data_IF_877851628896
#
_entry.id   IF_877851628896
#
_cell.length_a   1.000
_cell.length_b   1.000
_cell.length_c   1.000
_cell.angle_alpha   90.00
_cell.angle_beta   90.00
_cell.angle_gamma   90.00
#
_symmetry.space_group_name_H-M   'P 1'
#
loop_
_entity.id
_entity.type
_entity.pdbx_description
1 polymer ?
#
# COMPACT_ATOMS: atom_id res chain seq x y z
N UNK A 1 4.50 -18.38 9.26
CA UNK A 1 6.01 -17.70 9.11
C UNK A 1 5.98 -17.56 10.79
N UNK A 2 7.03 -18.13 11.32
CA UNK A 2 7.53 -18.14 12.88
C UNK A 2 8.26 -16.94 12.87
N UNK A 3 8.76 -16.29 13.83
CA UNK A 3 9.70 -14.48 14.06
C UNK A 3 10.76 -14.59 13.30
N UNK A 4 10.85 -15.17 12.12
CA UNK A 4 11.87 -14.96 10.72
C UNK A 4 11.46 -13.45 10.20
N UNK A 5 12.16 -12.79 10.23
CA UNK A 5 12.21 -11.81 9.32
C UNK A 5 12.49 -11.91 7.91
N UNK A 6 12.29 -12.31 7.07
CA UNK A 6 12.66 -12.45 5.36
C UNK A 6 13.17 -10.68 4.82
N UNK A 7 13.62 -10.92 3.81
CA UNK A 7 13.77 -9.09 2.79
C UNK A 7 13.59 -9.54 1.19
N UNK A 8 12.55 -8.87 0.96
CA UNK A 8 12.24 -8.54 -0.42
C UNK A 8 12.80 -7.82 -0.91
N UNK A 9 13.40 -7.80 -2.22
CA UNK A 9 13.98 -6.77 -3.36
C UNK A 9 12.88 -6.31 -4.03
N UNK A 10 12.95 -4.88 -3.90
CA UNK A 10 12.18 -3.95 -4.55
C UNK A 10 13.03 -2.72 -5.00
N UNK A 11 12.26 -2.85 -6.04
CA UNK A 11 13.32 -1.82 -7.57
C UNK A 11 12.75 -0.04 -6.41
N UNK A 12 14.05 0.46 -6.89
CA UNK A 12 13.80 2.07 -6.48
C UNK A 12 13.33 2.94 -7.12
N UNK A 13 13.11 2.68 -8.77
CA UNK A 13 12.57 3.46 -9.26
C UNK A 13 12.05 2.38 -10.69
N UNK A 14 11.61 2.40 -11.07
CA UNK A 14 10.53 1.55 -12.34
C UNK A 14 11.22 1.88 -14.11
N UNK A 15 11.11 3.45 -13.66
CA UNK A 15 11.36 3.85 -14.67
C UNK A 15 12.57 4.65 -14.78
N UNK A 16 14.02 4.54 -14.20
CA UNK A 16 15.66 4.71 -14.66
C UNK A 16 15.77 3.79 -15.58
N UNK A 17 17.30 4.13 -16.41
CA UNK A 17 17.60 3.49 -17.29
C UNK A 17 18.62 2.00 -16.43
N UNK A 18 19.17 2.75 -15.20
CA UNK A 18 20.10 1.43 -14.39
C UNK A 18 18.92 0.74 -13.55
N UNK A 19 18.71 -0.46 -13.15
CA UNK A 19 17.70 -0.83 -12.29
C UNK A 19 18.08 -1.32 -11.15
N UNK A 20 18.20 -0.51 -9.97
CA UNK A 20 18.60 -0.74 -9.05
C UNK A 20 17.23 -0.72 -7.63
N UNK A 21 17.64 -2.18 -6.63
CA UNK A 21 16.44 -2.54 -6.33
C UNK A 21 17.39 -1.96 -4.16
N UNK A 22 16.53 -2.05 -3.29
CA UNK A 22 16.47 -2.17 -1.91
C UNK A 22 15.88 -3.60 -1.36
N UNK A 23 16.61 -3.92 -0.31
CA UNK A 23 15.98 -4.62 0.63
C UNK A 23 14.98 -4.53 1.64
N UNK A 24 13.77 -5.06 1.47
CA UNK A 24 12.85 -4.36 2.59
C UNK A 24 12.46 -5.36 3.18
N UNK A 25 12.64 -5.30 4.66
CA UNK A 25 12.10 -6.54 5.62
C UNK A 25 10.60 -6.87 5.33
N UNK A 26 10.12 -8.33 5.22
CA UNK A 26 9.23 -9.03 5.59
C UNK A 26 8.86 -9.57 6.73
N UNK A 27 7.69 -9.78 7.07
CA UNK A 27 7.11 -10.01 8.20
C UNK A 27 5.60 -10.53 8.31
N UNK A 28 5.40 -11.31 9.43
CA UNK A 28 3.81 -11.62 9.72
C UNK A 28 2.62 -10.18 9.83
N UNK A 29 3.10 -9.09 10.29
CA UNK A 29 2.42 -7.90 9.95
C UNK A 29 3.02 -6.92 9.33
N UNK A 30 1.80 -6.13 8.33
CA UNK A 30 2.11 -5.51 7.42
C UNK A 30 0.92 -4.33 7.09
N UNK A 31 1.51 -3.30 6.43
CA UNK A 31 0.08 -1.73 6.32
C UNK A 31 0.50 -2.24 5.08
N UNK A 32 -0.97 -2.27 4.35
CA UNK A 32 -1.22 -2.01 3.29
C UNK A 32 -2.19 -0.60 2.86
N UNK A 33 -1.80 0.18 1.87
CA UNK A 33 -3.06 0.86 1.41
C UNK A 33 -4.69 0.74 1.61
N UNK A 34 -5.52 1.52 2.55
CA UNK A 34 -6.89 1.24 2.52
C UNK A 34 -7.48 0.86 1.58
N UNK A 35 -7.07 1.94 0.66
CA UNK A 35 -7.71 1.90 -0.84
C UNK A 35 -7.34 0.79 -2.01
N UNK A 36 -6.47 -0.01 -1.39
CA UNK A 36 -6.18 -1.65 -1.91
C UNK A 36 -7.04 -3.04 -1.31
N UNK A 37 -7.96 -2.56 -0.21
CA UNK A 37 -8.52 -3.39 -0.30
C UNK A 37 -10.10 -3.18 -0.22
N UNK A 38 -11.38 -4.04 -1.07
CA UNK A 38 -12.28 -3.52 -1.13
C UNK A 38 -13.06 -4.48 -0.87
N UNK A 39 -14.28 -4.75 0.12
CA UNK A 39 -15.13 -5.89 0.40
C UNK A 39 -16.51 -5.92 -0.57
N UNK A 40 -16.63 -5.08 -1.16
CA UNK A 40 -17.91 -5.38 -1.98
C UNK A 40 -17.05 -4.65 -3.41
N UNK A 41 -16.49 -5.42 -4.22
CA UNK A 41 -15.55 -4.73 -5.21
C UNK A 41 -16.48 -4.66 -6.38
N UNK A 42 -16.22 -3.45 -7.29
CA UNK A 42 -16.55 -3.52 -8.75
C UNK A 42 -16.14 -4.34 -9.54
N UNK A 43 -16.89 -4.80 -10.55
CA UNK A 43 -16.58 -5.34 -11.57
C UNK A 43 -15.05 -4.77 -12.35
N UNK A 44 -14.01 -6.32 -12.36
CA UNK A 44 -12.89 -5.79 -12.82
C UNK A 44 -12.01 -5.11 -11.98
N UNK A 45 -11.94 -5.12 -10.16
CA UNK A 45 -11.27 -4.88 -9.39
C UNK A 45 -10.30 -5.66 -9.48
N UNK A 46 -9.24 -5.56 -9.37
CA UNK A 46 -7.59 -7.10 -9.08
C UNK A 46 -7.15 -6.11 -8.20
N UNK A 47 -7.43 -5.53 -6.88
CA UNK A 47 -6.66 -5.24 -5.96
C UNK A 47 -7.11 -6.44 -4.32
N UNK A 48 -7.10 -6.07 -3.53
CA UNK A 48 -7.23 -7.14 -2.26
C UNK A 48 -8.59 -7.03 -1.88
N UNK A 49 -9.16 -8.35 -2.03
CA UNK A 49 -10.92 -8.55 -1.69
C UNK A 49 -10.89 -9.41 -0.80
N UNK A 50 -12.57 -10.02 -0.19
CA UNK A 50 -11.94 -10.84 0.31
C UNK A 50 -12.56 -12.17 -0.16
N UNK A 51 -11.74 -13.81 -0.11
CA UNK A 51 -11.14 -14.95 -0.89
C UNK A 51 -10.71 -14.48 -2.48
N UNK A 52 -9.96 -13.15 -2.00
CA UNK A 52 -8.82 -12.87 -3.67
C UNK A 52 -7.87 -12.76 -2.97
N UNK A 53 -6.71 -12.59 -4.29
CA UNK A 53 -5.83 -13.03 -4.52
C UNK A 53 -4.55 -11.54 -4.87
N UNK A 54 -3.71 -11.19 -4.57
CA UNK A 54 -3.20 -10.04 -4.47
C UNK A 54 -1.32 -10.40 -4.70
N UNK A 55 -0.76 -9.75 -5.46
CA UNK A 55 0.62 -9.74 -5.24
C UNK A 55 1.23 -8.68 -4.68
N UNK A 56 1.99 -8.63 -3.65
CA UNK A 56 2.60 -8.16 -2.84
C UNK A 56 3.94 -7.56 -3.64
N UNK A 57 4.26 -6.27 -4.10
CA UNK A 57 5.18 -5.69 -4.94
C UNK A 57 6.62 -5.92 -4.76
N UNK A 58 7.12 -6.73 -5.39
CA UNK A 58 8.72 -6.78 -4.84
C UNK A 58 8.69 -8.31 -3.54
N UNK A 59 7.67 -9.36 -3.48
CA UNK A 59 7.52 -9.77 -2.22
C UNK A 59 6.42 -11.44 -3.00
N UNK A 60 5.47 -11.16 -2.43
CA UNK A 60 4.84 -12.90 -2.45
C UNK A 60 3.04 -12.53 -2.95
N UNK A 61 2.70 -14.00 -3.43
CA UNK A 61 1.49 -13.56 -3.65
C UNK A 61 0.78 -13.81 -2.49
N UNK A 62 -0.35 -13.42 -2.35
CA UNK A 62 -1.56 -13.65 -0.75
C UNK A 62 -2.77 -13.66 -1.32
N UNK A 63 -3.48 -14.10 -0.44
CA UNK A 63 -4.61 -14.84 -0.19
C UNK A 63 -5.55 -14.26 0.85
N UNK A 64 -6.26 -13.51 0.76
CA UNK A 64 -7.50 -12.87 1.77
C UNK A 64 -8.44 -14.01 2.27
N UNK A 65 -8.30 -14.49 3.34
CA UNK A 65 -7.99 -15.13 4.39
C UNK A 65 -9.86 -15.15 4.82
N UNK A 66 -9.81 -13.63 5.84
CA UNK A 66 -10.51 -13.44 6.69
C UNK A 66 -10.26 -11.24 6.40
N UNK A 67 -11.67 -11.25 7.05
CA UNK A 67 -11.65 -9.74 7.23
C UNK A 67 -12.17 -9.61 8.78
N UNK A 68 -11.39 -8.60 9.66
CA UNK A 68 -12.02 -8.23 10.77
C UNK A 68 -12.62 -6.26 10.70
N UNK A 69 -13.88 -6.28 10.77
CA UNK A 69 -14.50 -4.85 10.90
C UNK A 69 -14.21 -4.40 12.33
N UNK A 70 -14.07 -3.11 12.42
CA UNK A 70 -14.54 -2.22 13.54
C UNK A 70 -16.35 -1.96 13.44
N UNK A 71 -16.89 -1.73 14.91
CA UNK A 71 -17.84 -1.35 14.89
C UNK A 71 -18.97 -0.60 13.88
N UNK A 72 -18.19 0.77 13.33
CA UNK A 72 -18.56 1.40 12.24
C UNK A 72 -19.06 0.86 10.85
N UNK A 73 -17.69 -0.68 10.77
CA UNK A 73 -18.26 -0.96 9.20
C UNK A 73 -16.89 -0.61 8.49
N UNK A 74 -15.99 -0.48 8.95
CA UNK A 74 -14.67 0.24 8.34
C UNK A 74 -13.72 -1.41 8.33
N UNK A 75 -12.53 -1.40 7.53
CA UNK A 75 -12.24 -2.54 7.87
C UNK A 75 -10.85 -2.21 8.75
N UNK A 76 -10.34 -3.15 9.99
CA UNK A 76 -9.86 -3.65 11.10
C UNK A 76 -8.15 -3.90 10.37
N UNK A 77 -8.85 -5.79 10.39
CA UNK A 77 -7.34 -6.10 10.16
C UNK A 77 -7.84 -7.33 9.07
N UNK A 78 -7.24 -7.40 7.78
CA UNK A 78 -7.30 -7.96 7.15
C UNK A 78 -6.17 -9.53 7.29
N UNK A 79 -7.06 -11.01 7.37
CA UNK A 79 -6.10 -11.93 7.82
C UNK A 79 -5.28 -12.47 6.22
N UNK A 80 -4.63 -12.84 5.87
CA UNK A 80 -4.21 -13.44 4.80
C UNK A 80 -2.88 -14.35 4.85
N UNK A 81 -3.07 -15.71 4.48
CA UNK A 81 -1.98 -16.51 3.79
C UNK A 81 -1.36 -16.58 2.64
N UNK A 82 0.00 -16.38 2.94
CA UNK A 82 0.86 -16.50 1.85
C UNK A 82 1.02 -17.63 0.77
N UNK A 83 1.00 -17.67 -0.81
CA UNK A 83 0.51 -18.71 -1.18
C UNK A 83 2.40 -19.37 -1.57
N UNK A 84 2.65 -20.21 -1.41
CA UNK A 84 3.98 -21.31 -1.21
C UNK A 84 4.35 -21.15 -3.35
N UNK A 85 5.73 -20.84 -2.81
CA UNK A 85 6.37 -20.73 -3.95
C UNK A 85 6.46 -19.53 -5.08
N UNK A 86 5.80 -18.33 -4.33
CA UNK A 86 5.34 -17.21 -5.12
C UNK A 86 5.69 -15.75 -4.69
N UNK A 87 7.49 -15.99 -4.57
CA UNK A 87 7.98 -15.43 -3.88
C UNK A 87 8.46 -14.59 -5.48
N UNK A 88 8.30 -12.73 -5.55
CA UNK A 88 8.84 -12.48 -6.58
C UNK A 88 10.15 -12.23 -7.09
N UNK A 89 10.23 -12.99 -8.27
CA UNK A 89 11.80 -13.22 -9.10
C UNK A 89 12.40 -14.78 -9.05
N UNK A 90 11.53 -15.21 -8.12
CA UNK A 90 11.43 -16.85 -8.11
C UNK A 90 10.14 -17.59 -7.75
N UNK A 91 9.41 -16.85 -8.82
CA UNK A 91 8.09 -17.55 -8.66
C UNK A 91 7.93 -18.77 -9.44
N UNK A 92 7.16 -19.68 -8.91
CA UNK A 92 6.78 -21.03 -9.32
C UNK A 92 5.62 -21.69 -8.91
N UNK A 93 4.54 -20.69 -8.01
CA UNK A 93 3.56 -20.89 -8.05
C UNK A 93 2.56 -21.37 -9.26
N UNK A 94 3.11 -20.95 -10.43
CA UNK A 94 1.89 -21.10 -11.48
C UNK A 94 1.09 -19.94 -11.41
N UNK A 95 0.62 -19.61 -10.34
CA UNK A 95 -0.52 -18.47 -10.43
C UNK A 95 -0.05 -17.25 -11.26
N UNK A 96 -1.11 -16.74 -11.95
CA UNK A 96 -1.15 -15.44 -12.70
C UNK A 96 -2.17 -14.22 -12.08
N UNK A 97 -1.49 -13.99 -11.32
CA UNK A 97 -2.30 -12.35 -10.27
C UNK A 97 -1.87 -11.35 -10.91
N UNK A 98 -3.65 -10.44 -11.74
CA UNK A 98 -2.94 -9.25 -12.28
C UNK A 98 -2.61 -8.05 -11.30
N UNK A 99 -3.34 -7.91 -9.71
CA UNK A 99 -2.83 -7.27 -8.75
C UNK A 99 -1.73 -7.00 -8.33
N UNK A 100 -1.08 -6.06 -8.13
CA UNK A 100 0.01 -5.60 -7.28
C UNK A 100 -0.56 -4.18 -6.46
N UNK A 101 0.08 -4.70 -5.07
CA UNK A 101 -0.27 -3.76 -4.19
C UNK A 101 0.86 -3.39 -3.09
N UNK A 102 0.92 -2.35 -3.00
CA UNK A 102 2.02 -1.72 -2.11
C UNK A 102 1.89 -2.26 -0.14
N UNK A 103 2.89 -2.00 0.20
CA UNK A 103 3.20 -2.63 1.62
C UNK A 103 4.34 -2.04 2.00
N UNK A 104 4.07 -2.00 3.70
CA UNK A 104 5.04 -1.54 4.43
C UNK A 104 5.37 -2.50 5.58
N UNK A 105 6.25 -3.14 6.23
CA UNK A 105 6.66 -3.95 7.40
C UNK A 105 5.96 -2.73 8.85
N UNK A 106 5.30 -3.58 9.77
CA UNK A 106 4.80 -2.95 10.41
C UNK A 106 5.84 -3.15 11.11
N UNK A 107 6.82 -3.77 11.55
CA UNK A 107 8.09 -3.65 12.53
C UNK A 107 9.20 -2.74 12.47
N UNK A 108 8.81 -2.02 10.83
CA UNK A 108 9.95 -1.44 10.92
C UNK A 108 9.40 -0.29 10.23
N UNK A 109 8.65 0.18 9.76
CA UNK A 109 7.66 1.16 9.36
C UNK A 109 7.39 2.29 10.40
N UNK A 110 8.03 3.46 10.13
CA UNK A 110 7.54 5.17 10.65
C UNK A 110 6.80 5.64 10.25
N UNK A 111 5.60 5.99 11.24
CA UNK A 111 4.58 7.32 11.06
C UNK A 111 5.05 8.19 10.09
N UNK A 112 4.43 8.62 9.45
CA UNK A 112 4.66 9.74 8.11
C UNK A 112 3.46 10.60 7.68
N UNK A 113 3.54 11.95 8.15
CA UNK A 113 2.96 12.79 7.70
C UNK A 113 2.99 13.35 6.47
N UNK A 114 2.07 12.85 4.89
CA UNK A 114 1.68 13.48 4.18
C UNK A 114 0.57 14.98 3.49
N UNK A 115 1.15 16.00 3.12
CA UNK A 115 0.15 16.66 2.43
C UNK A 115 -0.34 16.33 0.76
N UNK A 116 -1.41 16.53 0.80
CA UNK A 116 -1.92 16.31 -0.31
C UNK A 116 -2.11 17.21 -1.07
N UNK A 117 -1.80 18.42 -2.02
CA UNK A 117 -2.17 19.79 -2.61
C UNK A 117 -3.01 19.02 -4.01
N UNK A 118 -4.35 20.45 -4.19
CA UNK A 118 -5.00 20.26 -5.07
C UNK A 118 -4.92 21.33 -5.69
N UNK A 119 -5.68 22.25 -6.89
CA UNK A 119 -5.63 23.37 -7.28
C UNK A 119 -5.73 24.35 -6.36
N UNK A 120 -5.21 25.28 -5.95
CA UNK A 120 -5.52 26.27 -4.72
C UNK A 120 -6.30 27.44 -5.50
N UNK A 121 -7.23 27.40 -6.81
CA UNK A 121 -8.10 28.02 -7.10
C UNK A 121 -9.33 27.10 -7.58
N UNK A 122 -10.40 27.21 -7.59
CA UNK A 122 -11.82 26.32 -8.44
C UNK A 122 -11.59 26.68 -9.77
N UNK A 123 -12.48 26.17 -10.69
CA UNK A 123 -12.51 26.84 -12.04
C UNK A 123 -13.57 27.88 -11.79
N UNK A 124 -13.37 28.88 -12.59
CA UNK A 124 -14.00 30.09 -12.65
C UNK A 124 -16.13 29.68 -12.84
N UNK A 125 -16.68 29.82 -12.41
CA UNK A 125 -18.54 30.04 -12.25
C UNK A 125 -18.96 31.01 -13.41
N UNK A 126 -19.26 30.87 -14.33
CA UNK A 126 -19.66 31.95 -15.13
C UNK A 126 -19.18 33.30 -15.22
N UNK A 127 -17.79 33.79 -15.64
CA UNK A 127 -17.70 34.64 -15.59
C UNK A 127 -16.46 35.25 -14.75
N UNK A 128 -15.53 36.61 -15.09
CA UNK A 128 -14.66 36.87 -13.52
C UNK A 128 -14.85 37.04 -12.62
N UNK A 129 -14.40 36.09 -12.01
CA UNK A 129 -14.85 36.53 -10.50
C UNK A 129 -13.39 36.15 -9.53
N UNK A 130 -13.27 37.39 -8.94
CA UNK A 130 -12.78 37.61 -8.21
C UNK A 130 -11.95 36.12 -7.59
N UNK A 131 -10.38 36.61 -7.49
CA UNK A 131 -9.50 35.23 -7.41
C UNK A 131 -9.62 35.09 -5.56
N UNK A 132 -10.28 35.40 -5.14
CA UNK A 132 -10.19 35.50 -3.59
C UNK A 132 -11.80 34.25 -3.48
N UNK A 133 -12.48 34.67 -4.20
CA UNK A 133 -14.23 33.80 -4.02
C UNK A 133 -13.57 32.43 -4.43
N UNK A 134 -12.37 32.72 -5.57
CA UNK A 134 -12.26 31.06 -6.06
C UNK A 134 -11.34 30.16 -5.04
N UNK A 135 -11.32 30.93 -4.18
CA UNK A 135 -10.04 29.88 -3.26
C UNK A 135 -10.48 28.93 -2.83
N UNK A 136 -9.71 28.01 -3.08
CA UNK A 136 -9.65 26.52 -2.35
C UNK A 136 -9.68 26.01 -1.52
N UNK A 137 -10.42 26.10 -0.18
CA UNK A 137 -9.94 25.92 1.24
C UNK A 137 -9.55 24.49 1.59
N UNK A 138 -10.03 23.36 0.55
CA UNK A 138 -9.75 22.05 0.86
C UNK A 138 -8.88 21.50 -0.40
N UNK A 139 -7.87 22.94 -0.43
CA UNK A 139 -6.76 22.37 -1.41
C UNK A 139 -5.19 21.64 -0.87
N UNK A 140 -5.80 22.11 0.33
CA UNK A 140 -4.64 21.07 1.20
C UNK A 140 -5.01 20.18 2.13
N UNK A 141 -4.95 18.51 1.85
CA UNK A 141 -5.35 17.74 2.46
C UNK A 141 -4.59 16.78 3.68
N UNK A 142 -4.22 16.77 4.72
CA UNK A 142 -3.22 16.21 5.45
C UNK A 142 -3.55 14.22 5.49
N UNK A 143 -2.86 14.08 5.55
CA UNK A 143 -2.69 12.30 5.39
C UNK A 143 -1.42 11.73 6.45
N UNK A 144 -2.06 10.86 7.23
CA UNK A 144 -1.41 10.61 8.22
C UNK A 144 -1.03 8.68 7.40
N UNK A 145 0.27 8.02 7.83
CA UNK A 145 0.36 6.65 7.46
C UNK A 145 1.82 6.35 7.95
N UNK A 146 1.95 5.35 7.39
CA UNK A 146 3.23 4.46 7.95
C UNK A 146 4.11 4.55 6.27
N UNK A 147 5.73 4.85 6.31
CA UNK A 147 6.64 4.50 5.94
C UNK A 147 7.91 3.72 5.75
N UNK A 148 8.50 3.04 5.03
CA UNK A 148 9.52 2.81 5.28
C UNK A 148 11.07 3.55 4.97
N UNK A 149 11.96 3.69 5.56
CA UNK A 149 13.20 4.50 4.98
C UNK A 149 14.24 3.79 4.94
N UNK A 150 14.67 3.26 3.82
CA UNK A 150 16.14 2.28 3.26
C UNK A 150 16.81 3.31 2.64
N UNK A 151 17.64 4.21 4.08
CA UNK A 151 18.87 4.89 3.66
C UNK A 151 18.21 6.54 3.92
N UNK A 152 19.27 7.36 4.25
CA UNK A 152 18.96 8.52 4.19
C UNK A 152 18.78 9.27 3.14
N UNK A 153 17.73 9.94 2.49
CA UNK A 153 17.27 10.23 1.54
C UNK A 153 17.87 11.34 1.77
N UNK A 154 18.10 12.36 0.62
CA UNK A 154 18.40 13.82 1.10
C UNK A 154 17.43 14.16 1.02
N UNK A 155 17.18 15.46 1.55
CA UNK A 155 15.81 16.19 1.85
C UNK A 155 15.40 16.26 0.38
N UNK A 156 16.13 16.61 -0.80
CA UNK A 156 15.68 17.20 -1.80
C UNK A 156 14.91 16.59 -3.37
N UNK A 157 14.28 14.93 -3.05
CA UNK A 157 13.46 14.36 -3.53
C UNK A 157 12.43 13.77 -2.81
N UNK A 158 10.94 14.25 -2.78
CA UNK A 158 9.98 13.53 -2.35
C UNK A 158 9.22 13.08 -3.38
N UNK A 159 9.73 11.82 -4.24
CA UNK A 159 9.22 11.08 -5.21
C UNK A 159 7.45 11.17 -4.87
N UNK A 160 6.47 11.47 -6.26
CA UNK A 160 5.05 11.75 -6.52
C UNK A 160 4.52 10.94 -5.44
N UNK A 161 3.45 11.62 -4.79
CA UNK A 161 2.74 11.28 -3.75
C UNK A 161 1.36 10.30 -3.74
N UNK A 162 1.79 9.11 -3.94
CA UNK A 162 0.95 7.74 -4.65
C UNK A 162 1.46 6.80 -2.98
N UNK A 163 -0.04 6.58 -2.90
CA UNK A 163 -0.15 5.92 -1.45
C UNK A 163 0.55 6.14 -0.17
N UNK A 164 0.14 7.26 0.66
CA UNK A 164 0.57 6.89 1.78
C UNK A 164 -0.91 6.20 2.86
N UNK A 165 -1.32 5.41 3.01
CA UNK A 165 -2.34 4.33 3.78
C UNK A 165 -2.30 3.45 4.86
N UNK A 166 -3.13 3.71 5.45
CA UNK A 166 -2.84 2.52 6.53
C UNK A 166 -3.64 1.18 6.94
N UNK A 167 -4.19 -0.06 6.65
CA UNK A 167 -5.29 -0.88 6.75
C UNK A 167 -4.13 -2.28 7.25
N UNK A 168 -3.74 -2.80 8.21
CA UNK A 168 -3.05 -3.71 9.08
C UNK A 168 -3.30 -5.05 8.17
N UNK A 169 -2.23 -5.83 7.92
CA UNK A 169 -2.40 -7.24 7.20
C UNK A 169 -2.04 -7.95 8.08
N UNK A 170 -2.47 -8.76 9.10
CA UNK A 170 -2.02 -10.15 9.40
C UNK A 170 -1.76 -11.24 8.59
N UNK A 171 -0.59 -11.72 8.51
CA UNK A 171 -0.68 -13.36 8.12
C UNK A 171 -1.09 -14.12 9.17
N UNK A 172 -1.79 -15.15 9.05
CA UNK A 172 -1.83 -16.26 9.65
C UNK A 172 -1.31 -17.14 9.76
N UNK A 173 -0.28 -17.25 10.74
CA UNK A 173 0.56 -18.26 10.86
C UNK A 173 -0.26 -19.79 10.98
N UNK A 174 0.04 -20.94 10.69
CA UNK A 174 -0.28 -22.04 11.30
C UNK A 174 0.07 -22.22 12.88
N UNK A 175 -0.52 -21.96 13.26
CA UNK A 175 -0.31 -22.59 15.30
C UNK A 175 -0.79 -23.98 14.84
N UNK A 176 -0.14 -24.97 14.33
CA UNK A 176 -0.11 -26.61 14.71
C UNK A 176 0.34 -26.73 15.98
N UNK A 177 -0.34 -27.42 16.64
CA UNK A 177 -0.14 -27.73 18.20
C UNK A 177 1.12 -28.87 18.12
#
# INVERSE_FOLDING_TARGET
>A
FGKRTEFAEVENNPNAEAITTRKVSFSNELYIDGSDFESNPPPKYHRLKPDGYVRLKGAYIIHCDRVEYNSDGTVKTVFASVVDNSKSGSDESGMKVKGVIQWVNAADCVPVKAYRFKSLLNPPENGETDFTERLNRDSRTEINGFGVFSSPIPRTSIPDSRSLAASLVKSLSEETI
#
